data_IF_553181538923
#
_entry.id   IF_553181538923
#
_cell.length_a   1.000
_cell.length_b   1.000
_cell.length_c   1.000
_cell.angle_alpha   90.00
_cell.angle_beta   90.00
_cell.angle_gamma   90.00
#
_symmetry.space_group_name_H-M   'P 1'
#
loop_
_entity.id
_entity.type
_entity.pdbx_description
1 polymer ?
#
# COMPACT_ATOMS: atom_id res chain seq x y z
N UNK A 1 -15.64 14.39 -3.12
CA UNK A 1 -15.19 13.01 -3.96
C UNK A 1 -14.16 11.90 -3.06
N UNK A 2 -12.91 12.85 -2.75
CA UNK A 2 -11.74 12.32 -1.84
C UNK A 2 -12.10 10.95 -1.10
N UNK A 3 -13.08 10.63 -0.13
CA UNK A 3 -13.57 9.42 0.62
C UNK A 3 -13.60 8.40 -0.33
N UNK A 4 -14.46 8.26 -1.67
CA UNK A 4 -14.34 7.45 -2.45
C UNK A 4 -13.21 6.54 -2.66
N UNK A 5 -12.24 7.52 -3.33
CA UNK A 5 -10.72 7.29 -4.00
C UNK A 5 -10.50 6.33 -3.05
N UNK A 6 -9.63 6.97 -1.90
CA UNK A 6 -9.25 6.21 -0.85
C UNK A 6 -9.75 4.72 -0.26
N UNK A 7 -11.10 4.66 -0.41
CA UNK A 7 -11.81 3.17 -0.17
C UNK A 7 -11.20 2.31 -1.75
N UNK A 8 -10.92 2.49 -2.95
CA UNK A 8 -10.78 2.48 -3.86
C UNK A 8 -8.84 1.97 -3.85
N UNK A 9 -8.53 2.77 -3.50
CA UNK A 9 -7.27 2.88 -3.11
C UNK A 9 -6.89 1.48 -1.99
N UNK A 10 -7.61 1.35 -0.26
CA UNK A 10 -7.66 0.66 0.23
C UNK A 10 -8.08 -0.71 -0.30
N UNK A 11 -9.29 -0.85 -1.06
CA UNK A 11 -9.68 -2.20 -1.68
C UNK A 11 -8.41 -2.44 -2.58
N UNK A 12 -7.48 -1.98 -3.38
CA UNK A 12 -6.90 -2.37 -4.49
C UNK A 12 -5.91 -2.74 -3.69
N UNK A 13 -5.13 -2.24 -3.17
CA UNK A 13 -3.94 -2.67 -2.11
C UNK A 13 -4.41 -3.91 -1.30
N UNK A 14 -5.34 -4.10 -0.96
CA UNK A 14 -5.66 -5.76 -0.38
C UNK A 14 -6.03 -6.43 -1.27
N UNK A 15 -6.29 -5.91 -2.76
CA UNK A 15 -6.39 -7.11 -3.77
C UNK A 15 -4.86 -7.61 -4.63
N UNK A 16 -4.41 -6.11 -4.11
CA UNK A 16 -2.98 -6.68 -5.18
C UNK A 16 -2.09 -7.33 -4.38
N UNK A 17 -1.78 -6.97 -2.97
CA UNK A 17 -0.89 -7.71 -2.53
C UNK A 17 -1.42 -8.45 -1.11
N UNK A 18 -3.16 -9.17 -1.10
CA UNK A 18 -3.64 -9.76 -0.66
C UNK A 18 -3.26 -11.40 -1.71
N UNK A 19 -3.49 -10.65 -3.17
CA UNK A 19 -2.89 -12.21 -4.14
C UNK A 19 -1.77 -12.29 -4.08
N UNK A 20 -0.71 -11.45 -4.16
CA UNK A 20 0.62 -11.44 -3.59
C UNK A 20 1.12 -12.83 -2.54
N UNK A 21 0.50 -12.45 -1.61
CA UNK A 21 0.72 -12.99 -0.22
C UNK A 21 0.27 -14.60 -0.06
N UNK A 22 -0.94 -14.80 -0.99
CA UNK A 22 -1.62 -16.13 -1.03
C UNK A 22 -0.85 -16.86 -2.07
N UNK A 23 -0.12 -16.36 -3.08
CA UNK A 23 -0.04 -16.90 -3.89
C UNK A 23 1.29 -17.45 -4.11
N UNK A 24 2.44 -16.62 -3.07
CA UNK A 24 3.45 -16.37 -3.08
C UNK A 24 4.37 -17.77 -2.71
N UNK A 25 4.86 -18.98 -3.51
CA UNK A 25 5.17 -20.01 -3.30
C UNK A 25 6.15 -19.88 -2.10
N UNK A 26 5.66 -20.03 -0.82
CA UNK A 26 6.60 -20.11 0.49
C UNK A 26 7.81 -21.52 0.52
N UNK A 27 7.29 -22.37 -0.27
CA UNK A 27 8.48 -23.30 0.10
C UNK A 27 9.65 -22.91 -0.28
N UNK A 28 9.60 -21.56 -1.30
CA UNK A 28 10.74 -21.07 -2.38
C UNK A 28 11.36 -20.26 -1.30
N UNK A 29 11.07 -19.79 -0.56
CA UNK A 29 11.26 -18.05 0.24
C UNK A 29 12.50 -18.09 0.72
N UNK A 30 12.84 -19.63 1.35
CA UNK A 30 14.54 -19.34 1.79
C UNK A 30 15.70 -19.52 0.46
N UNK A 31 15.40 -19.35 -0.58
CA UNK A 31 16.11 -19.19 -1.69
C UNK A 31 16.62 -18.18 -2.49
N UNK A 32 17.40 -18.02 -3.62
CA UNK A 32 17.54 -17.16 -4.21
C UNK A 32 16.40 -17.21 -5.53
N UNK A 33 16.06 -18.14 -5.62
CA UNK A 33 15.25 -18.36 -6.56
C UNK A 33 13.40 -17.47 -5.99
N UNK A 34 13.58 -17.62 -5.06
CA UNK A 34 12.41 -17.29 -3.99
C UNK A 34 12.38 -15.59 -3.84
N UNK A 35 13.85 -14.81 -4.12
CA UNK A 35 13.67 -14.04 -4.30
C UNK A 35 13.45 -13.43 -5.56
N UNK A 36 13.74 -14.06 -6.70
CA UNK A 36 13.40 -13.22 -8.00
C UNK A 36 11.87 -13.41 -8.18
N UNK A 37 11.42 -14.52 -7.84
CA UNK A 37 9.92 -14.69 -7.49
C UNK A 37 9.27 -13.83 -6.88
N UNK A 38 9.51 -13.32 -6.17
CA UNK A 38 9.43 -12.27 -4.86
C UNK A 38 9.13 -10.57 -6.14
N UNK A 39 10.13 -10.76 -6.92
CA UNK A 39 10.59 -9.41 -7.64
C UNK A 39 9.57 -9.71 -9.15
N UNK A 40 9.42 -10.41 -9.13
CA UNK A 40 8.41 -10.92 -10.72
C UNK A 40 6.88 -10.84 -10.42
N UNK A 41 6.71 -11.32 -9.38
CA UNK A 41 5.13 -10.92 -8.75
C UNK A 41 4.77 -9.77 -8.49
N UNK A 42 5.66 -8.57 -8.83
CA UNK A 42 5.39 -7.28 -8.53
C UNK A 42 4.60 -6.62 -9.58
N UNK A 43 4.88 -7.31 -10.64
CA UNK A 43 4.46 -7.18 -11.98
C UNK A 43 2.73 -7.31 -12.21
N UNK A 44 2.11 -8.32 -11.94
CA UNK A 44 1.09 -8.50 -11.52
C UNK A 44 0.02 -7.77 -10.43
N UNK A 45 0.74 -7.68 -9.46
CA UNK A 45 0.69 -6.89 -8.11
C UNK A 45 0.37 -5.43 -8.74
N UNK A 46 1.21 -4.89 -9.78
CA UNK A 46 1.09 -3.57 -9.95
C UNK A 46 -0.26 -3.53 -10.76
N UNK A 47 -0.26 -4.61 -11.64
CA UNK A 47 -1.57 -4.45 -12.66
C UNK A 47 -2.79 -4.32 -11.95
N UNK A 48 -3.12 -5.22 -11.13
CA UNK A 48 -4.36 -5.73 -10.27
C UNK A 48 -4.31 -4.43 -9.15
N UNK A 49 -3.89 -3.46 -9.24
CA UNK A 49 -3.74 -2.30 -8.14
C UNK A 49 -3.63 -1.05 -9.32
N UNK A 50 -3.55 -0.89 -10.19
CA UNK A 50 -2.78 0.07 -11.54
C UNK A 50 -4.53 -0.08 -11.68
N UNK A 51 -4.91 -1.29 -12.76
CA UNK A 51 -6.19 -0.90 -13.20
C UNK A 51 -7.24 -0.59 -12.36
N UNK A 52 -7.72 -1.25 -11.08
CA UNK A 52 -9.02 -0.68 -10.56
C UNK A 52 -8.61 1.16 -10.04
N UNK A 53 -7.26 1.43 -9.65
CA UNK A 53 -7.31 3.04 -9.74
C UNK A 53 -7.55 4.04 -10.79
N UNK A 54 -6.74 3.50 -12.14
CA UNK A 54 -6.88 4.49 -13.14
C UNK A 54 -8.98 4.28 -13.58
N UNK A 55 -9.16 2.71 -13.17
CA UNK A 55 -11.03 3.26 -13.44
C UNK A 55 -11.76 3.53 -12.23
N UNK A 56 -11.69 3.63 -11.52
CA UNK A 56 -12.17 4.42 -9.90
C UNK A 56 -11.82 6.05 -10.42
N UNK A 57 -10.67 6.42 -10.31
CA UNK A 57 -9.95 7.84 -10.56
C UNK A 57 -11.15 8.28 -12.14
N UNK A 58 -11.01 7.65 -13.33
CA UNK A 58 -11.70 7.92 -14.23
C UNK A 58 -13.24 8.40 -14.23
N UNK A 59 -13.63 6.74 -13.53
CA UNK A 59 -15.22 7.00 -13.24
C UNK A 59 -15.79 8.19 -12.39
N UNK A 60 -14.62 8.85 -11.36
CA UNK A 60 -15.25 9.30 -10.30
C UNK A 60 -15.27 11.26 -10.92
N UNK A 61 -13.97 11.28 -11.90
CA UNK A 61 -13.40 12.37 -12.53
C UNK A 61 -15.02 12.67 -13.63
N UNK A 62 -15.19 11.69 -14.27
CA UNK A 62 -16.54 12.01 -15.29
C UNK A 62 -17.87 12.29 -14.47
N UNK A 63 -18.04 11.82 -13.00
CA UNK A 63 -19.21 12.10 -12.74
C UNK A 63 -19.35 13.39 -11.72
N UNK A 64 -17.93 13.64 -11.22
CA UNK A 64 -18.17 15.04 -10.39
C UNK A 64 -17.29 15.80 -10.97
N UNK A 65 -17.34 16.80 -12.08
CA UNK A 65 -16.16 17.45 -12.63
C UNK A 65 -16.71 18.81 -11.93
N UNK A 66 -17.12 19.06 -11.12
CA UNK A 66 -17.45 20.56 -10.23
C UNK A 66 -16.37 20.60 -8.91
N UNK A 67 -16.05 19.04 -8.49
CA UNK A 67 -15.62 18.71 -7.33
C UNK A 67 -14.35 18.55 -7.60
N UNK A 68 -13.44 18.36 -9.06
CA UNK A 68 -12.15 18.21 -9.71
C UNK A 68 -11.43 19.55 -9.81
N UNK A 69 -12.29 20.87 -9.72
CA UNK A 69 -11.29 21.95 -9.53
C UNK A 69 -11.56 22.43 -8.72
N UNK A 70 -11.72 22.21 -7.31
CA UNK A 70 -11.63 22.43 -5.80
C UNK A 70 -10.47 22.57 -5.83
N UNK A 71 -9.91 23.41 -4.99
CA UNK A 71 -8.15 24.00 -5.05
C UNK A 71 -8.09 22.89 -3.40
N UNK A 72 -7.15 22.03 -3.54
CA UNK A 72 -6.96 21.05 -2.37
C UNK A 72 -6.85 21.99 -1.10
N UNK A 73 -8.37 21.13 -0.49
CA UNK A 73 -8.63 22.30 0.93
C UNK A 73 -7.73 22.17 1.77
N UNK A 74 -6.75 23.37 2.33
CA UNK A 74 -5.76 22.96 3.41
C UNK A 74 -6.04 22.14 4.38
N UNK A 75 -7.70 21.80 4.54
CA UNK A 75 -7.81 20.08 5.30
C UNK A 75 -7.31 19.17 4.57
N UNK A 76 -7.28 18.82 3.54
CA UNK A 76 -7.30 17.86 2.62
C UNK A 76 -5.54 17.33 2.92
N UNK A 77 -4.87 18.35 2.34
CA UNK A 77 -3.22 18.24 3.00
C UNK A 77 -3.11 17.94 4.44
N UNK A 78 -3.68 18.50 5.39
CA UNK A 78 -3.43 18.10 6.76
C UNK A 78 -3.96 16.61 7.15
N UNK A 79 -5.16 16.34 6.46
CA UNK A 79 -5.28 14.57 6.33
C UNK A 79 -3.89 13.90 5.75
N UNK A 80 -3.28 14.16 4.86
CA UNK A 80 -2.41 13.74 4.03
C UNK A 80 -1.32 13.83 5.02
N UNK A 81 -0.80 14.77 5.62
CA UNK A 81 0.52 14.52 6.47
C UNK A 81 -0.04 13.77 7.51
N UNK A 82 -0.94 13.71 8.34
CA UNK A 82 -1.24 12.89 9.04
C UNK A 82 -1.65 11.40 9.10
N UNK A 83 -2.19 11.07 7.81
CA UNK A 83 -1.49 9.56 7.52
C UNK A 83 -0.95 9.19 7.23
N UNK A 84 0.34 9.94 6.13
CA UNK A 84 1.73 10.27 6.09
C UNK A 84 2.52 9.77 7.42
N UNK A 85 2.24 10.65 8.50
CA UNK A 85 3.30 10.71 9.64
C UNK A 85 2.70 9.33 10.68
N UNK A 86 1.37 8.72 10.06
CA UNK A 86 1.50 7.26 10.98
C UNK A 86 1.52 5.78 10.28
N UNK A 87 1.94 6.26 9.30
CA UNK A 87 2.52 5.18 7.89
C UNK A 87 4.59 5.39 8.53
N UNK A 88 4.58 6.81 8.98
CA UNK A 88 5.75 6.09 9.37
C UNK A 88 6.40 4.59 9.91
N UNK A 89 5.52 5.10 10.99
CA UNK A 89 5.96 4.22 12.15
C UNK A 89 5.98 2.61 11.93
N UNK A 90 4.98 2.42 11.06
CA UNK A 90 5.45 0.41 10.51
C UNK A 90 6.61 0.56 9.80
N UNK A 91 6.52 1.33 9.07
CA UNK A 91 7.74 1.22 8.14
C UNK A 91 8.88 1.46 8.67
N UNK A 92 9.21 2.44 9.44
CA UNK A 92 10.55 2.29 10.12
C UNK A 92 10.67 1.13 10.90
N UNK A 93 9.76 0.61 11.65
CA UNK A 93 9.98 -0.42 12.67
C UNK A 93 10.32 -1.82 11.93
N UNK A 94 9.54 -1.85 11.03
CA UNK A 94 9.42 -3.51 9.87
C UNK A 94 10.98 -3.18 9.03
N UNK A 95 11.60 -1.93 8.53
CA UNK A 95 12.72 -1.94 7.73
C UNK A 95 13.73 -2.47 9.51
N UNK A 96 13.59 -1.62 10.37
CA UNK A 96 14.69 -2.16 11.62
C UNK A 96 14.31 -3.81 11.83
N UNK A 97 13.36 -3.91 11.92
CA UNK A 97 13.29 -5.60 12.00
C UNK A 97 13.79 -6.39 10.76
N UNK A 98 13.54 -6.27 9.66
CA UNK A 98 13.86 -6.48 8.61
C UNK A 98 15.47 -6.91 8.39
N UNK A 99 16.25 -5.99 9.16
CA UNK A 99 17.96 -5.63 9.14
C UNK A 99 18.19 -6.26 9.79
N UNK A 100 17.52 -6.39 11.43
CA UNK A 100 17.90 -7.01 12.37
C UNK A 100 18.14 -8.76 12.18
N UNK A 101 16.73 -9.35 11.45
CA UNK A 101 16.94 -10.52 11.06
C UNK A 101 17.80 -10.93 9.95
N UNK A 102 18.10 -9.84 8.93
CA UNK A 102 18.88 -10.04 7.93
C UNK A 102 20.50 -10.72 8.34
N UNK A 103 20.96 -9.54 9.73
CA UNK A 103 22.20 -9.87 10.68
C UNK A 103 22.03 -10.96 10.90
N UNK A 104 21.04 -11.57 11.51
CA UNK A 104 21.25 -12.92 12.06
C UNK A 104 20.91 -14.26 11.02
N UNK A 105 21.14 -13.97 9.98
CA UNK A 105 21.38 -14.89 8.77
C UNK A 105 20.09 -15.50 7.97
N UNK A 106 18.82 -14.82 7.78
CA UNK A 106 17.88 -14.69 7.28
C UNK A 106 17.84 -14.32 5.83
N UNK A 107 17.49 -15.61 5.23
CA UNK A 107 17.86 -15.59 3.41
C UNK A 107 16.75 -14.49 2.86
N UNK A 108 17.88 -13.71 1.97
CA UNK A 108 17.18 -12.41 1.12
C UNK A 108 15.69 -12.70 0.88
N UNK A 109 15.49 -13.70 0.19
CA UNK A 109 13.69 -14.09 -0.32
C UNK A 109 13.14 -14.37 1.07
N UNK A 110 13.13 -14.36 2.42
CA UNK A 110 11.69 -14.13 2.87
C UNK A 110 12.37 -12.64 3.43
N UNK A 111 13.49 -11.78 3.36
CA UNK A 111 14.15 -10.30 3.57
C UNK A 111 12.77 -9.74 2.44
N UNK A 112 12.69 -9.88 1.29
CA UNK A 112 11.85 -9.03 0.12
C UNK A 112 10.17 -9.32 0.73
N UNK A 113 9.59 -10.84 0.80
CA UNK A 113 8.82 -10.37 1.52
C UNK A 113 8.25 -9.92 2.87
N UNK A 114 9.38 -9.30 3.68
CA UNK A 114 9.25 -8.98 4.96
C UNK A 114 8.94 -7.61 4.40
N UNK A 115 9.92 -6.92 3.60
CA UNK A 115 10.16 -5.28 3.30
C UNK A 115 8.88 -5.19 2.78
N UNK A 116 8.31 -6.54 1.71
CA UNK A 116 7.11 -6.06 0.89
C UNK A 116 5.94 -5.99 1.90
N UNK A 117 5.56 -6.40 3.04
CA UNK A 117 4.72 -6.64 4.06
C UNK A 117 4.74 -5.45 5.12
N UNK A 118 6.19 -5.03 5.22
CA UNK A 118 6.27 -3.69 5.96
C UNK A 118 5.57 -2.52 5.12
N UNK A 119 5.53 -2.35 4.08
CA UNK A 119 5.62 -1.29 3.42
C UNK A 119 3.84 -1.79 2.99
N UNK A 120 3.30 -2.78 2.77
CA UNK A 120 1.70 -2.59 2.63
C UNK A 120 1.37 -2.51 3.96
N UNK A 121 1.81 -3.21 4.96
CA UNK A 121 1.24 -2.50 6.54
C UNK A 121 1.11 -1.01 6.28
N UNK A 122 2.34 -0.08 6.12
CA UNK A 122 2.50 1.20 6.14
C UNK A 122 1.73 1.52 5.10
N UNK A 123 0.80 1.33 3.89
CA UNK A 123 0.34 1.81 3.30
C UNK A 123 -1.08 1.95 3.59
N UNK A 124 -1.49 0.71 4.39
CA UNK A 124 -2.51 0.24 5.18
C UNK A 124 -3.25 1.57 5.99
N UNK A 125 -1.59 1.62 6.76
CA UNK A 125 -2.05 2.46 8.15
C UNK A 125 -2.64 4.08 7.35
N UNK A 126 -1.37 4.15 6.43
CA UNK A 126 -2.00 5.70 5.64
C UNK A 126 -3.14 5.71 5.23
N UNK A 127 -3.66 4.78 4.09
CA UNK A 127 -4.95 5.08 3.61
C UNK A 127 -6.02 4.69 4.52
N UNK A 128 -5.99 3.62 5.96
CA UNK A 128 -7.05 3.88 6.94
C UNK A 128 -7.05 4.84 8.35
N UNK A 129 -5.56 5.45 8.04
CA UNK A 129 -5.90 6.99 9.17
C UNK A 129 -6.22 7.84 8.36
N UNK A 130 -6.22 8.31 7.15
CA UNK A 130 -6.91 9.03 5.93
C UNK A 130 -8.58 8.69 6.02
N UNK A 131 -8.86 7.50 5.48
CA UNK A 131 -10.31 7.52 5.37
C UNK A 131 -10.97 7.71 7.28
N UNK A 132 -9.76 7.30 8.47
CA UNK A 132 -10.93 7.47 9.62
C UNK A 132 -11.00 9.07 9.78
N UNK A 133 -9.90 9.73 9.44
CA UNK A 133 -10.13 11.26 9.80
C UNK A 133 -11.45 11.67 8.65
N UNK A 134 -11.60 11.47 7.18
CA UNK A 134 -12.43 11.77 6.88
C UNK A 134 -13.80 11.35 6.89
N UNK A 135 -13.91 10.11 8.09
CA UNK A 135 -15.11 9.95 8.32
C UNK A 135 -15.35 10.96 9.68
N UNK A 136 -14.67 11.29 10.40
CA UNK A 136 -14.80 12.10 11.47
C UNK A 136 -15.19 13.34 11.44
N UNK A 137 -15.08 14.09 10.06
CA UNK A 137 -15.93 15.39 9.70
C UNK A 137 -14.62 16.16 9.76
N UNK A 138 -13.35 15.95 10.54
CA UNK A 138 -12.06 16.67 10.20
C UNK A 138 -11.48 16.62 9.30
#
# INVERSE_FOLDING_TARGET
MSRKIHWVAFLSLLAGFGWYFLHYPWAVANSKIGMLTSVWMLIPVTIIFLIPMIAGTAFFAIRSPKEANLKEDEREKIIHLKGTHAAYYPLVLGVWANIFALINGLAFGWSVNILMATLVLAELVRVGAQLYYYRRGY
#
